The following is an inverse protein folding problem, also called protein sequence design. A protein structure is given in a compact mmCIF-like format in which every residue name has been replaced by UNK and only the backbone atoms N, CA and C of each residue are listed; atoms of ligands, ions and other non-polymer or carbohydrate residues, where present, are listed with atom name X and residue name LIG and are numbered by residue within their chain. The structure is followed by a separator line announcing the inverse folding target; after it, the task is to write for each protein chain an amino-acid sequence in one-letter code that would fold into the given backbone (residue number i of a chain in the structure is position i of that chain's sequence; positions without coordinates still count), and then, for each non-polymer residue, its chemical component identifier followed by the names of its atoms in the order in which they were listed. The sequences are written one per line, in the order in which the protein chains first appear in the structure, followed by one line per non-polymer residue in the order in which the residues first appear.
data_IF_706885985892
#
_entry.id   IF_706885985892
#
_cell.length_a   1.000
_cell.length_b   1.000
_cell.length_c   1.000
_cell.angle_alpha   90.00
_cell.angle_beta   90.00
_cell.angle_gamma   90.00
#
_symmetry.space_group_name_H-M   'P 1'
#
loop_
_entity.id
_entity.type
_entity.pdbx_description
1 polymer ?
#
# COMPACT_ATOMS: atom_id res chain seq x y z
N UNK A 1 8.85 -0.80 9.38
CA UNK A 1 7.23 -1.54 9.51
C UNK A 1 6.21 -0.59 9.84
N UNK A 2 6.03 0.04 11.19
CA UNK A 2 4.82 0.88 11.47
C UNK A 2 4.55 1.98 9.98
N UNK A 3 5.23 2.65 9.94
CA UNK A 3 5.08 3.77 8.47
C UNK A 3 4.23 2.94 7.20
N UNK A 4 4.79 1.72 7.04
CA UNK A 4 3.75 1.03 5.89
C UNK A 4 2.60 0.95 6.35
N UNK A 5 2.03 0.27 7.42
CA UNK A 5 1.01 0.04 8.35
C UNK A 5 0.25 1.10 8.35
N UNK A 6 0.55 2.37 9.51
CA UNK A 6 0.02 3.43 9.60
C UNK A 6 -0.82 3.72 7.77
N UNK A 7 0.15 3.68 6.85
CA UNK A 7 -0.81 4.51 5.46
C UNK A 7 -1.40 3.24 5.24
N UNK A 8 -1.20 1.97 5.59
CA UNK A 8 -2.15 1.57 4.59
C UNK A 8 -3.53 1.40 5.59
N UNK A 9 -3.53 1.46 7.10
CA UNK A 9 -4.74 1.99 7.82
C UNK A 9 -5.28 2.71 7.47
N UNK A 10 -4.19 3.97 7.79
CA UNK A 10 -5.26 5.19 6.30
C UNK A 10 -5.87 4.96 5.22
N UNK A 11 -5.74 4.30 4.56
CA UNK A 11 -6.34 4.03 2.55
C UNK A 11 -7.37 3.47 3.44
N UNK A 12 -7.32 2.47 3.98
CA UNK A 12 -8.57 0.79 4.43
C UNK A 12 -9.65 2.45 5.05
N UNK A 13 -9.36 2.96 6.03
CA UNK A 13 -10.20 3.79 6.78
C UNK A 13 -10.87 4.96 5.81
N UNK A 14 -10.20 5.11 4.61
CA UNK A 14 -11.01 6.44 4.39
C UNK A 14 -11.82 5.92 2.69
N UNK A 15 -11.22 4.76 2.63
CA UNK A 15 -11.21 3.46 1.02
C UNK A 15 -12.30 2.72 1.63
N UNK A 16 -12.89 2.23 3.14
CA UNK A 16 -13.46 1.73 3.47
C UNK A 16 -13.20 0.26 2.48
N UNK A 17 -12.17 0.12 2.28
CA UNK A 17 -10.99 -1.53 1.27
C UNK A 17 -9.74 -1.66 1.58
N UNK A 18 -9.58 -2.86 1.90
CA UNK A 18 -8.15 -3.15 2.11
C UNK A 18 -6.87 -2.55 0.96
N UNK A 19 -6.21 -2.26 1.23
CA UNK A 19 -4.98 -2.08 0.23
C UNK A 19 -4.40 -3.41 -0.11
N UNK A 20 -4.05 -3.82 -1.37
CA UNK A 20 -3.54 -5.10 -2.10
C UNK A 20 -1.83 -4.61 -2.10
N UNK A 21 -1.45 -4.72 -0.43
CA UNK A 21 0.07 -4.94 -0.73
C UNK A 21 0.61 -4.95 -1.32
N UNK A 22 0.89 -6.77 -1.27
CA UNK A 22 1.58 -7.39 -2.41
C UNK A 22 1.94 -7.16 -3.76
N UNK A 23 0.96 -6.11 -4.47
CA UNK A 23 0.88 -5.45 -5.43
C UNK A 23 1.66 -4.45 -6.08
N UNK A 24 1.72 -3.68 -4.60
CA UNK A 24 2.31 -2.65 -4.60
C UNK A 24 4.02 -2.79 -3.64
N UNK A 25 4.49 -4.25 -3.34
CA UNK A 25 5.85 -3.80 -2.87
C UNK A 25 6.80 -3.89 -3.74
N UNK A 26 6.93 -3.37 -5.10
CA UNK A 26 7.47 -2.85 -5.62
C UNK A 26 8.06 -1.17 -5.71
N UNK A 27 7.26 -0.86 -4.85
CA UNK A 27 7.37 0.63 -3.70
C UNK A 27 7.62 0.79 -2.43
N UNK A 28 7.72 -0.46 -2.11
CA UNK A 28 8.75 -0.17 -0.51
C UNK A 28 10.06 -0.71 -0.74
N UNK A 29 10.20 -2.06 -2.06
CA UNK A 29 11.42 -2.16 -1.90
C UNK A 29 12.74 -1.33 -1.96
N UNK A 30 13.98 -2.04 -1.85
CA UNK A 30 15.46 -1.45 -2.24
C UNK A 30 16.29 -2.66 -2.49
N UNK A 31 17.34 -2.34 -3.26
CA UNK A 31 18.34 -3.21 -3.27
C UNK A 31 18.68 -4.04 -2.62
N UNK A 32 18.39 -4.18 -1.20
CA UNK A 32 18.78 -4.63 0.45
C UNK A 32 17.89 -5.44 1.16
N UNK A 33 16.36 -4.29 0.83
CA UNK A 33 15.17 -5.44 1.71
C UNK A 33 13.98 -4.63 0.86
N UNK A 34 12.97 -5.84 0.95
CA UNK A 34 11.46 -5.58 0.73
C UNK A 34 10.62 -4.02 0.96
N UNK A 35 11.43 -4.01 2.23
CA UNK A 35 10.60 -3.21 2.81
C UNK A 35 11.69 -1.88 3.37
N UNK A 36 11.94 -1.29 2.80
CA UNK A 36 12.92 0.11 2.93
C UNK A 36 12.22 1.10 3.79
N UNK A 37 12.56 2.43 4.55
CA UNK A 37 12.20 3.15 5.45
C UNK A 37 11.56 4.13 4.13
N UNK A 38 12.62 4.59 2.85
CA UNK A 38 12.30 5.34 1.78
C UNK A 38 11.12 4.81 0.67
N UNK A 39 11.21 3.27 0.72
CA UNK A 39 9.53 2.72 -0.29
C UNK A 39 8.73 3.14 1.28
N UNK A 40 9.05 2.70 2.35
CA UNK A 40 7.98 2.96 2.90
C UNK A 40 6.85 4.35 3.24
N UNK A 41 8.05 5.67 2.87
CA UNK A 41 7.61 7.53 2.83
C UNK A 41 6.93 7.63 1.07
N UNK A 42 7.44 6.64 0.15
CA UNK A 42 6.99 6.68 -1.12
C UNK A 42 5.22 5.74 -0.95
N UNK A 43 5.24 4.58 -0.60
CA UNK A 43 3.95 4.29 -0.12
C UNK A 43 2.98 5.22 0.25
N UNK A 44 3.14 6.39 1.82
CA UNK A 44 2.86 7.11 2.38
C UNK A 44 1.96 8.15 1.51
N UNK A 45 3.13 8.85 0.98
CA UNK A 45 2.89 9.67 -0.44
C UNK A 45 2.19 9.23 -1.46
N UNK A 46 2.35 7.86 -2.17
CA UNK A 46 1.22 7.36 -3.14
C UNK A 46 0.14 7.46 -2.55
N UNK A 47 -0.20 6.73 -1.03
CA UNK A 47 -1.46 6.63 -0.64
C UNK A 47 -2.35 8.42 -0.51
N UNK A 48 -1.57 9.15 -0.07
CA UNK A 48 -1.94 10.50 0.21
C UNK A 48 -2.47 11.01 -1.12
N UNK A 49 -2.13 10.43 -2.20
CA UNK A 49 -2.01 11.09 -3.55
C UNK A 49 -3.22 10.42 -3.87
N UNK A 50 -3.73 9.14 -3.72
CA UNK A 50 -4.95 8.11 -3.84
C UNK A 50 -6.09 8.90 -3.07
N UNK A 51 -6.02 9.08 -2.09
CA UNK A 51 -7.06 9.88 -1.06
C UNK A 51 -7.30 11.59 -1.97
N UNK A 52 -5.82 12.04 -2.20
CA UNK A 52 -6.73 13.65 -2.46
C UNK A 52 -7.47 13.48 -3.56
N UNK A 53 -7.03 12.42 -4.57
CA UNK A 53 -7.80 12.53 -6.10
C UNK A 53 -9.21 11.55 -5.90
N UNK A 54 -8.96 11.07 -4.46
CA UNK A 54 -10.29 10.33 -4.27
C UNK A 54 -10.77 9.03 -4.88
N UNK A 55 -9.49 8.02 -5.25
CA UNK A 55 -9.30 7.32 -6.43
C UNK A 55 -8.65 6.10 -5.60
N UNK A 56 -9.60 5.04 -5.28
CA UNK A 56 -8.72 3.81 -4.95
C UNK A 56 -8.23 2.94 -6.00
N UNK A 57 -6.99 1.98 -5.15
CA UNK A 57 -6.65 1.60 -6.23
C UNK A 57 -7.20 0.14 -6.84
N UNK A 58 -6.95 -0.52 -7.79
CA UNK A 58 -7.80 -1.65 -8.37
C UNK A 58 -7.55 -3.05 -7.73
N UNK A 59 -8.04 -3.86 -7.29
CA UNK A 59 -8.03 -4.68 -6.06
C UNK A 59 -8.28 -6.65 -7.35
N UNK A 60 -7.12 -6.87 -7.82
CA UNK A 60 -7.27 -8.20 -8.55
C UNK A 60 -8.41 -8.81 -8.27
N UNK A 61 -9.20 -9.61 -8.96
CA UNK A 61 -9.99 -10.78 -8.32
C UNK A 61 -9.17 -11.43 -7.79
N UNK A 62 -9.85 -12.21 -6.49
CA UNK A 62 -9.37 -13.55 -6.04
C UNK A 62 -8.01 -12.92 -5.01
N UNK A 63 -7.39 -11.83 -5.20
CA UNK A 63 -6.10 -11.15 -4.45
C UNK A 63 -6.12 -11.74 -3.32
N UNK A 64 -7.33 -11.55 -2.19
CA UNK A 64 -7.28 -11.96 -0.84
C UNK A 64 -7.62 -13.91 -0.88
N UNK A 65 -8.03 -14.02 -1.95
CA UNK A 65 -7.85 -15.69 -1.51
C UNK A 65 -6.58 -16.26 -2.07
N UNK A 66 -5.31 -15.59 -2.68
CA UNK A 66 -4.39 -16.17 -2.63
C UNK A 66 -3.59 -16.34 -1.59
N UNK A 67 -3.24 -17.44 -1.39
CA UNK A 67 -2.43 -18.29 0.07
C UNK A 67 -0.95 -17.87 -0.71
N UNK A 68 -0.04 -17.28 -0.49
CA UNK A 68 1.55 -17.03 -0.57
C UNK A 68 2.11 -17.53 0.63
#
# INVERSE_FOLDING_TARGET
MELVEKAILKYKEYFKQPFPFYEYTHITENNEYDVSVEGAKRLTRFIHDLIEKNTPVEIPDGYFERKY
#
